data_IF_423006208517
#
_entry.id   IF_423006208517
#
_cell.length_a   1.000
_cell.length_b   1.000
_cell.length_c   1.000
_cell.angle_alpha   90.00
_cell.angle_beta   90.00
_cell.angle_gamma   90.00
#
_symmetry.space_group_name_H-M   'P 1'
#
loop_
_entity.id
_entity.type
_entity.pdbx_description
1 polymer ?
#
# COMPACT_ATOMS: atom_id res chain seq x y z
N UNK A 1 -13.47 19.82 14.77
CA UNK A 1 -12.57 19.72 14.11
C UNK A 1 -11.41 18.42 14.47
N UNK A 2 -12.20 17.07 15.31
CA UNK A 2 -11.46 15.37 15.11
C UNK A 2 -11.88 14.94 14.02
N UNK A 3 -13.27 15.06 13.74
CA UNK A 3 -13.60 14.64 12.35
C UNK A 3 -12.97 14.76 11.18
N UNK A 4 -12.33 16.15 10.74
CA UNK A 4 -11.77 16.69 9.92
C UNK A 4 -10.21 16.08 9.95
N UNK A 5 -9.31 15.70 11.14
CA UNK A 5 -8.35 15.63 11.12
C UNK A 5 -8.21 13.90 10.92
N UNK A 6 -9.50 13.01 11.08
CA UNK A 6 -9.34 12.09 10.94
C UNK A 6 -9.69 11.78 8.80
N UNK A 7 -10.50 12.33 8.50
CA UNK A 7 -10.60 12.48 7.27
C UNK A 7 -9.32 12.74 6.59
N UNK A 8 -7.92 13.59 7.19
CA UNK A 8 -6.72 14.05 6.89
C UNK A 8 -6.02 13.01 6.30
N UNK A 9 -6.01 12.02 7.81
CA UNK A 9 -5.47 10.82 8.25
C UNK A 9 -5.68 9.90 7.37
N UNK A 10 -7.05 9.58 6.83
CA UNK A 10 -7.40 8.75 5.53
C UNK A 10 -7.36 8.80 4.26
N UNK A 11 -6.96 9.67 3.72
CA UNK A 11 -6.26 10.80 2.67
C UNK A 11 -5.11 10.38 2.79
N UNK A 12 -4.07 10.98 3.53
CA UNK A 12 -2.97 10.57 3.47
C UNK A 12 -2.26 8.96 3.54
N UNK A 13 -3.27 8.17 4.60
CA UNK A 13 -3.00 6.87 4.11
C UNK A 13 -3.49 6.57 2.23
N UNK A 14 -4.48 6.59 2.16
CA UNK A 14 -5.05 6.38 0.30
C UNK A 14 -3.61 6.82 -0.13
N UNK A 15 -3.18 8.06 -0.28
CA UNK A 15 -2.19 8.47 -0.92
C UNK A 15 -0.91 7.43 -1.06
N UNK A 16 -0.69 7.07 0.48
CA UNK A 16 0.15 6.55 0.65
C UNK A 16 0.17 4.96 0.24
N UNK A 17 -1.10 4.30 0.34
CA UNK A 17 -1.49 3.05 -0.28
C UNK A 17 -1.57 2.65 -1.68
N UNK A 18 -1.96 4.62 -2.40
CA UNK A 18 -1.95 3.77 -4.11
C UNK A 18 -0.38 4.08 -4.50
N UNK A 19 0.38 4.98 -3.78
CA UNK A 19 1.85 4.83 -3.74
C UNK A 19 2.56 3.33 -3.86
N UNK A 20 2.25 2.72 -3.09
CA UNK A 20 2.90 1.40 -3.00
C UNK A 20 2.19 0.42 -3.66
N UNK A 21 1.02 0.57 -4.07
CA UNK A 21 -0.06 -0.27 -5.33
C UNK A 21 1.28 0.33 -6.92
N UNK A 22 0.93 1.15 -6.87
CA UNK A 22 2.07 1.21 -8.26
C UNK A 22 3.32 1.38 -8.21
N UNK A 23 3.91 1.14 -6.92
CA UNK A 23 5.67 0.96 -6.69
C UNK A 23 5.53 -0.80 -6.71
N UNK A 24 4.73 -1.97 -6.19
CA UNK A 24 4.36 -3.24 -6.25
C UNK A 24 4.14 -3.59 -7.38
N UNK A 25 3.59 -3.07 -8.53
CA UNK A 25 2.88 -3.23 -9.74
C UNK A 25 4.71 -3.06 -10.62
N UNK A 26 5.51 -2.27 -10.51
CA UNK A 26 6.24 -2.07 -11.19
C UNK A 26 7.16 -2.64 -10.51
N UNK A 27 7.43 -3.10 -9.24
CA UNK A 27 8.64 -4.21 -8.82
C UNK A 27 8.42 -5.25 -7.99
N UNK A 28 7.22 -6.06 -8.88
CA UNK A 28 5.81 -7.18 -8.80
C UNK A 28 6.90 -8.70 -8.75
N UNK A 29 7.74 -8.93 -9.40
CA UNK A 29 8.43 -9.80 -9.82
C UNK A 29 9.78 -9.81 -8.76
N UNK A 30 10.25 -8.78 -8.64
CA UNK A 30 11.22 -8.51 -7.69
C UNK A 30 11.39 -8.95 -5.80
N UNK A 31 9.46 -8.33 -6.17
CA UNK A 31 9.14 -8.26 -4.64
C UNK A 31 8.79 -9.70 -3.83
N UNK A 32 8.15 -10.62 -5.40
CA UNK A 32 7.41 -11.66 -5.32
C UNK A 32 8.79 -12.80 -4.84
N UNK A 33 9.80 -12.74 -5.62
CA UNK A 33 11.29 -13.34 -5.25
C UNK A 33 11.34 -13.17 -4.07
N UNK A 34 11.62 -11.87 -3.17
CA UNK A 34 11.84 -11.49 -2.19
C UNK A 34 11.34 -12.11 -0.89
N UNK A 35 9.80 -12.07 -0.92
CA UNK A 35 9.17 -12.02 -0.16
C UNK A 35 8.70 -13.86 0.03
N UNK A 36 8.15 -14.26 1.51
CA UNK A 36 7.78 -15.27 1.62
C UNK A 36 6.33 -15.41 2.50
N UNK A 37 5.56 -16.39 2.62
CA UNK A 37 4.34 -16.40 3.11
C UNK A 37 4.22 -15.64 5.05
N UNK A 38 5.52 -15.48 5.33
CA UNK A 38 6.19 -15.03 6.88
C UNK A 38 7.01 -14.33 6.55
N UNK A 39 7.77 -13.65 5.57
CA UNK A 39 8.73 -12.58 5.96
C UNK A 39 8.37 -11.53 4.75
N UNK A 40 7.97 -10.70 5.12
CA UNK A 40 7.92 -9.75 4.14
C UNK A 40 8.91 -8.39 3.69
N UNK A 41 8.96 -8.35 2.35
CA UNK A 41 9.32 -7.16 2.11
C UNK A 41 8.78 -5.71 2.80
N UNK A 42 9.88 -4.98 3.37
CA UNK A 42 8.89 -3.64 3.63
C UNK A 42 9.10 -2.70 2.47
N UNK A 43 8.39 -1.95 2.38
CA UNK A 43 8.27 -0.47 1.15
C UNK A 43 8.07 0.17 2.32
N UNK A 44 8.94 1.48 2.26
CA UNK A 44 8.96 2.30 3.34
C UNK A 44 8.37 4.13 2.62
N UNK A 45 8.05 4.94 2.87
CA UNK A 45 7.80 6.15 2.28
C UNK A 45 8.78 6.79 1.35
N UNK A 46 10.10 6.65 2.32
CA UNK A 46 11.18 6.86 1.56
C UNK A 46 11.78 6.12 0.47
N UNK A 47 11.38 4.96 0.43
CA UNK A 47 11.57 4.07 -0.91
C UNK A 47 10.35 4.59 -2.08
N UNK A 48 9.67 5.09 -1.60
CA UNK A 48 8.36 5.81 -2.49
C UNK A 48 9.17 6.82 -3.04
N UNK A 49 9.40 7.77 -2.27
CA UNK A 49 9.95 8.86 -2.50
C UNK A 49 10.91 9.12 -3.53
N UNK A 50 12.37 8.05 -3.30
CA UNK A 50 12.85 7.84 -4.04
C UNK A 50 13.01 7.21 -5.14
N UNK A 51 11.82 6.59 -5.27
CA UNK A 51 11.48 6.10 -6.92
C UNK A 51 10.10 6.85 -7.70
N UNK A 52 9.96 8.26 -7.19
CA UNK A 52 8.88 8.99 -7.75
C UNK A 52 7.72 8.70 -7.42
N UNK A 53 7.34 7.60 -6.87
CA UNK A 53 5.34 7.16 -6.29
C UNK A 53 5.09 8.20 -5.86
N UNK A 54 5.93 8.84 -4.91
CA UNK A 54 5.68 9.97 -3.86
C UNK A 54 6.31 11.10 -4.20
N UNK A 55 5.54 12.60 -3.75
CA UNK A 55 6.64 13.67 -3.60
C UNK A 55 7.32 13.74 -2.63
N UNK A 56 8.78 14.36 -2.79
CA UNK A 56 9.67 14.40 -1.86
C UNK A 56 8.99 15.28 -0.55
N UNK A 57 7.83 15.99 -0.71
CA UNK A 57 7.10 16.90 0.32
C UNK A 57 6.28 15.99 1.34
N UNK A 58 6.05 14.67 0.68
CA UNK A 58 4.82 13.54 1.37
C UNK A 58 5.63 13.30 3.02
N UNK A 59 4.69 13.65 3.65
CA UNK A 59 5.47 13.66 5.21
C UNK A 59 4.57 11.71 5.83
N UNK A 60 5.48 11.46 5.83
CA UNK A 60 5.48 9.41 6.06
C UNK A 60 4.90 9.28 8.09
N UNK A 61 4.91 10.06 8.50
CA UNK A 61 3.62 10.24 9.55
C UNK A 61 2.35 10.83 9.62
N UNK A 62 1.55 10.39 10.37
CA UNK A 62 0.36 10.87 10.98
C UNK A 62 0.28 12.37 11.85
N UNK A 63 -0.79 13.01 12.03
CA UNK A 63 -0.70 13.87 13.56
C UNK A 63 -0.29 13.43 14.71
N UNK A 64 -0.45 11.97 15.15
CA UNK A 64 -0.44 10.88 16.09
C UNK A 64 0.89 11.01 16.36
N UNK A 65 1.74 10.83 15.10
CA UNK A 65 3.33 10.30 15.03
C UNK A 65 3.57 9.09 14.26
N UNK A 66 2.53 8.50 14.41
CA UNK A 66 2.78 6.75 13.73
C UNK A 66 3.19 6.71 11.99
N UNK A 67 3.77 6.22 11.79
CA UNK A 67 5.01 5.93 10.60
C UNK A 67 3.76 4.94 9.43
N UNK A 68 4.16 5.49 8.23
CA UNK A 68 3.15 4.40 7.18
C UNK A 68 4.77 3.65 6.53
N UNK A 69 3.99 2.69 6.69
CA UNK A 69 4.57 1.17 6.06
C UNK A 69 4.12 0.49 5.14
N UNK A 70 4.34 -0.18 4.14
CA UNK A 70 3.41 -1.39 3.96
C UNK A 70 4.66 -2.62 4.10
N UNK A 71 3.67 -4.31 3.86
CA UNK A 71 4.55 -5.37 4.20
C UNK A 71 4.10 -6.36 3.07
N UNK A 72 4.61 -6.68 2.34
CA UNK A 72 4.28 -7.27 1.06
C UNK A 72 4.82 -9.15 1.28
N UNK A 73 3.85 -9.63 1.50
CA UNK A 73 4.28 -11.55 1.53
C UNK A 73 3.82 -12.17 0.43
N UNK A 74 4.03 -13.17 0.20
CA UNK A 74 3.50 -14.21 -0.41
C UNK A 74 1.88 -14.95 0.12
N UNK A 75 0.40 -14.61 -0.71
CA UNK A 75 -0.67 -15.24 0.06
C UNK A 75 -0.30 -16.85 0.21
N UNK A 76 -0.57 -17.11 1.33
CA UNK A 76 -0.68 -17.67 2.07
C UNK A 76 -0.93 -19.22 1.67
N UNK A 77 -2.28 -18.63 0.87
CA UNK A 77 -3.09 -20.25 -0.13
C UNK A 77 -2.60 -20.33 -1.12
N UNK A 78 -2.13 -19.08 -2.03
CA UNK A 78 -1.58 -18.86 -3.41
C UNK A 78 -0.37 -18.51 -3.09
N UNK A 79 0.88 -18.64 -3.02
CA UNK A 79 2.01 -18.26 -2.98
C UNK A 79 2.93 -17.43 -4.02
N UNK A 80 2.22 -17.69 -5.09
CA UNK A 80 2.39 -17.64 -6.76
C UNK A 80 2.03 -16.04 -6.63
N UNK A 81 1.12 -15.17 -6.37
CA UNK A 81 0.26 -13.98 -5.89
C UNK A 81 1.55 -13.24 -4.38
N UNK A 82 1.08 -11.93 -4.49
CA UNK A 82 1.48 -11.21 -3.44
C UNK A 82 0.06 -11.21 -2.62
N UNK A 83 0.30 -10.95 -1.41
CA UNK A 83 -0.74 -9.96 -0.42
C UNK A 83 0.00 -8.76 0.53
N UNK A 84 -0.23 -7.74 0.23
CA UNK A 84 -0.12 -6.67 1.20
C UNK A 84 -0.68 -6.23 2.33
N UNK A 85 -0.32 -5.75 2.99
CA UNK A 85 -0.68 -4.92 4.60
C UNK A 85 0.09 -3.24 4.31
N UNK A 86 -0.72 -2.25 4.38
CA UNK A 86 -0.47 -1.03 4.85
C UNK A 86 -0.80 -0.89 5.96
N UNK A 87 0.36 -0.49 7.16
CA UNK A 87 0.08 -0.07 8.56
C UNK A 87 0.79 1.12 8.77
N UNK A 88 0.24 1.61 9.59
CA UNK A 88 0.81 2.87 10.79
C UNK A 88 1.70 1.77 11.87
N UNK A 89 2.50 2.37 12.55
CA UNK A 89 3.32 2.15 13.58
C UNK A 89 4.15 2.92 14.44
N UNK A 90 4.50 2.93 15.73
CA UNK A 90 5.11 3.88 16.34
C UNK A 90 4.40 4.61 16.51
N UNK A 91 4.44 6.77 17.49
CA UNK A 91 3.54 6.97 18.06
C UNK A 91 2.72 6.96 18.99
N UNK A 92 1.51 7.67 18.72
CA UNK A 92 0.64 7.90 20.24
C UNK A 92 0.09 6.74 19.49
N UNK A 93 -1.13 5.73 20.52
CA UNK A 93 -2.57 4.96 19.69
C UNK A 93 -3.58 6.20 19.26
N UNK A 94 -4.28 5.51 18.57
CA UNK A 94 -5.44 6.13 17.96
C UNK A 94 -6.55 5.73 18.68
N UNK A 95 -7.41 5.82 19.26
CA UNK A 95 -8.90 5.70 20.06
C UNK A 95 -9.32 4.98 18.90
N UNK A 96 -10.29 3.81 19.30
CA UNK A 96 -10.84 3.13 18.71
C UNK A 96 -11.79 3.41 17.91
N UNK A 97 -13.02 4.76 17.99
CA UNK A 97 -13.57 6.00 17.48
C UNK A 97 -13.10 5.89 16.38
N UNK A 98 -12.00 6.54 16.49
CA UNK A 98 -10.78 7.32 15.71
C UNK A 98 -10.36 5.74 14.40
N UNK A 99 -10.15 5.18 14.96
CA UNK A 99 -9.65 3.81 14.38
C UNK A 99 -10.94 3.63 13.37
N UNK A 100 -11.75 3.42 14.04
CA UNK A 100 -13.46 3.07 12.76
C UNK A 100 -13.59 4.28 12.00
N UNK A 101 -13.63 5.16 12.33
CA UNK A 101 -13.76 6.57 11.08
C UNK A 101 -12.58 6.30 10.22
N UNK A 102 -11.67 6.24 10.46
CA UNK A 102 -10.16 6.19 9.51
C UNK A 102 -10.87 5.40 8.63
N UNK A 103 -10.77 4.14 9.35
CA UNK A 103 -11.06 2.66 8.55
C UNK A 103 -12.08 3.08 7.08
N UNK A 104 -13.81 3.58 7.64
CA UNK A 104 -14.25 3.99 6.81
C UNK A 104 -13.81 4.67 5.77
N UNK A 105 -13.53 5.65 5.97
CA UNK A 105 -13.12 7.23 5.04
C UNK A 105 -11.50 6.65 4.22
N UNK A 106 -10.63 5.56 4.45
CA UNK A 106 -10.25 5.15 3.41
C UNK A 106 -10.74 4.19 1.95
N UNK A 107 -10.05 4.22 0.71
CA UNK A 107 -10.38 4.08 -0.21
C UNK A 107 -9.72 3.42 -1.21
N UNK A 108 -8.73 4.19 -0.70
CA UNK A 108 -7.83 2.74 -1.62
C UNK A 108 -7.30 1.30 -0.94
N UNK A 109 -7.17 0.31 -1.06
CA UNK A 109 -7.49 -0.81 -0.71
C UNK A 109 -8.54 -1.01 0.13
N UNK A 110 -8.07 -2.07 1.28
CA UNK A 110 -9.45 -2.22 1.88
C UNK A 110 -9.08 -2.00 3.37
N UNK A 111 -9.61 -0.58 3.86
CA UNK A 111 -9.51 0.00 5.12
C UNK A 111 -10.08 -1.22 6.15
N UNK A 112 -9.09 -0.46 7.31
CA UNK A 112 -8.82 -1.26 8.28
C UNK A 112 -8.16 -0.93 9.51
N UNK A 113 -8.09 -1.52 10.95
CA UNK A 113 -6.98 -0.82 11.64
C UNK A 113 -6.54 -2.27 12.84
N UNK A 114 -5.81 -2.09 13.84
CA UNK A 114 -5.25 -2.97 14.64
C UNK A 114 -5.61 -2.13 15.90
N UNK A 115 -6.55 -2.87 16.36
CA UNK A 115 -6.51 -2.71 18.33
C UNK A 115 -5.91 -3.47 19.09
N UNK A 116 -5.35 -4.57 19.13
CA UNK A 116 -4.45 -5.38 19.82
C UNK A 116 -3.81 -5.58 19.61
N UNK A 117 -2.87 -4.87 18.75
CA UNK A 117 -1.37 -5.34 18.52
C UNK A 117 -1.23 -7.26 17.79
N UNK A 118 -2.14 -7.57 17.49
CA UNK A 118 -2.34 -9.05 16.87
C UNK A 118 -3.09 -9.51 15.73
N UNK A 119 -3.85 -8.59 15.34
CA UNK A 119 -4.90 -8.63 14.26
C UNK A 119 -4.75 -7.07 13.96
N UNK A 120 -5.19 -7.12 12.45
CA UNK A 120 -5.48 -6.37 11.32
C UNK A 120 -6.86 -6.65 11.48
N UNK A 121 -7.85 -5.71 11.10
CA UNK A 121 -9.36 -5.95 11.27
C UNK A 121 -10.05 -5.06 10.15
N UNK A 122 -11.08 -5.66 9.71
CA UNK A 122 -11.41 -4.40 8.35
C UNK A 122 -12.32 -3.34 8.73
N UNK A 123 -12.62 -2.44 8.24
CA UNK A 123 -13.82 -1.79 8.84
C UNK A 123 -15.08 -2.51 8.35
N UNK A 124 -16.51 -1.98 9.67
CA UNK A 124 -17.34 -3.39 9.77
C UNK A 124 -16.87 -4.60 9.95
N UNK A 125 -15.99 -5.13 10.25
CA UNK A 125 -15.39 -6.41 10.59
C UNK A 125 -15.38 -7.28 9.28
N UNK A 126 -15.46 -6.89 8.37
CA UNK A 126 -15.57 -7.04 6.68
C UNK A 126 -14.16 -8.14 6.73
N UNK A 127 -13.06 -7.72 7.38
CA UNK A 127 -12.08 -9.11 7.22
C UNK A 127 -11.02 -9.35 8.47
N UNK A 128 -10.04 -9.69 8.59
CA UNK A 128 -9.38 -10.43 9.57
C UNK A 128 -8.30 -11.13 9.34
N UNK A 129 -6.75 -10.78 9.24
CA UNK A 129 -5.78 -10.93 9.34
C UNK A 129 -4.66 -11.48 10.40
N UNK A 130 -3.96 -11.95 10.49
CA UNK A 130 -2.85 -12.01 12.16
C UNK A 130 -1.57 -11.50 11.51
N UNK A 131 -1.39 -10.71 12.05
CA UNK A 131 -0.15 -9.50 11.85
C UNK A 131 1.03 -10.26 11.85
N UNK A 132 1.31 -12.01 12.52
CA UNK A 132 2.35 -12.67 12.72
C UNK A 132 2.79 -13.11 11.41
N UNK A 133 1.36 -13.60 10.09
CA UNK A 133 1.79 -13.52 8.86
C UNK A 133 2.71 -12.52 8.35
N UNK A 134 2.95 -11.26 8.61
CA UNK A 134 3.52 -10.43 8.46
C UNK A 134 4.46 -9.99 8.62
N UNK A 135 4.89 -10.74 10.11
CA UNK A 135 6.15 -10.75 10.67
C UNK A 135 6.16 -9.30 11.53
N UNK A 136 4.76 -8.89 11.86
CA UNK A 136 5.03 -7.43 12.99
C UNK A 136 3.58 -7.90 13.89
N UNK A 137 3.89 -7.21 15.34
CA UNK A 137 2.68 -7.09 15.72
C UNK A 137 2.17 -5.98 15.82
N UNK A 138 2.78 -4.58 14.98
CA UNK A 138 1.72 -3.71 14.82
C UNK A 138 1.83 -2.11 15.54
N UNK A 139 1.54 -2.64 16.94
CA UNK A 139 1.10 -1.81 17.99
C UNK A 139 -0.18 -1.92 18.46
N UNK A 140 -1.01 -1.35 19.58
CA UNK A 140 -2.11 -0.99 19.66
C UNK A 140 -2.48 0.22 19.03
N UNK A 141 -3.66 0.36 18.58
CA UNK A 141 -4.14 1.64 17.96
C UNK A 141 -3.56 2.08 16.48
N UNK A 142 -3.27 1.38 15.90
CA UNK A 142 -2.95 1.91 14.33
C UNK A 142 -3.95 1.61 12.85
N UNK A 143 -3.31 2.42 12.12
CA UNK A 143 -4.84 1.70 10.59
C UNK A 143 -3.72 0.99 9.80
N UNK A 144 -4.77 0.11 9.22
CA UNK A 144 -4.17 -0.97 8.52
C UNK A 144 -5.19 -0.68 7.67
N UNK A 145 -4.19 -1.12 6.18
CA UNK A 145 -5.33 -0.97 4.93
C UNK A 145 -4.74 -2.80 3.77
N UNK A 146 -5.59 -3.57 4.08
CA UNK A 146 -5.24 -4.84 2.88
C UNK A 146 -5.24 -4.71 1.80
N UNK A 147 -4.16 -4.69 1.26
CA UNK A 147 -3.94 -5.14 -0.37
C UNK A 147 -4.68 -6.50 -0.64
N UNK A 148 -5.26 -6.30 -1.89
CA UNK A 148 -5.75 -7.97 -1.90
C UNK A 148 -4.88 -8.37 -2.64
N UNK A 149 -4.58 -10.04 -3.20
CA UNK A 149 -3.79 -10.24 -4.27
C UNK A 149 -4.14 -9.62 -5.97
N UNK A 150 -5.60 -9.20 -5.90
CA UNK A 150 -6.23 -9.54 -7.12
C UNK A 150 -6.16 -7.63 -7.34
N UNK A 151 -5.83 -6.66 -6.44
CA UNK A 151 -5.04 -5.66 -6.38
C UNK A 151 -4.14 -5.48 -6.60
N UNK A 152 -3.06 -6.34 -6.19
CA UNK A 152 -1.15 -6.28 -6.37
C UNK A 152 -1.32 -7.11 -7.77
N UNK A 153 -2.00 -7.89 -8.53
CA UNK A 153 -1.83 -8.45 -10.00
C UNK A 153 -2.35 -7.32 -10.68
N UNK A 154 -3.27 -6.63 -10.86
CA UNK A 154 -3.82 -5.69 -11.21
C UNK A 154 -3.12 -4.43 -11.62
N UNK A 155 -2.14 -4.12 -10.67
CA UNK A 155 -1.32 -3.19 -10.10
C UNK A 155 0.16 -3.18 -11.43
N UNK A 156 0.35 -4.99 -10.98
CA UNK A 156 1.34 -5.36 -12.09
C UNK A 156 0.92 -5.00 -13.49
N UNK A 157 0.09 -5.48 -13.91
CA UNK A 157 -0.54 -6.03 -15.25
C UNK A 157 -0.67 -4.06 -15.80
N UNK A 158 -1.19 -3.04 -15.14
CA UNK A 158 -0.93 -1.86 -15.24
C UNK A 158 0.52 -1.05 -15.73
N UNK A 159 1.85 -1.62 -14.70
CA UNK A 159 2.71 -1.00 -14.84
C UNK A 159 3.32 -1.59 -16.36
N UNK A 160 3.00 -3.05 -16.57
CA UNK A 160 3.24 -3.68 -17.78
C UNK A 160 2.68 -3.00 -19.26
N UNK A 161 1.81 -2.37 -18.81
CA UNK A 161 0.71 -1.95 -20.31
C UNK A 161 1.25 -0.04 -20.35
N UNK A 162 1.14 -0.42 -21.60
CA UNK A 162 1.31 1.47 -22.85
C UNK A 162 0.32 1.83 -22.54
N UNK A 163 -0.46 2.85 -22.05
CA UNK A 163 -1.20 4.11 -21.98
C UNK A 163 -1.26 4.72 -23.20
N UNK A 164 -2.42 4.93 -24.29
CA UNK A 164 -2.37 5.76 -24.87
C UNK A 164 -2.81 7.10 -24.65
N UNK A 165 -3.96 7.11 -23.79
CA UNK A 165 -4.50 8.41 -23.37
C UNK A 165 -3.77 8.48 -21.84
N UNK A 166 -3.65 9.62 -21.42
CA UNK A 166 -3.33 10.06 -20.01
C UNK A 166 -4.08 9.60 -18.68
N UNK A 167 -3.53 8.87 -18.05
CA UNK A 167 -3.81 8.52 -16.82
C UNK A 167 -3.49 9.29 -15.24
N UNK A 168 -4.51 10.07 -15.42
CA UNK A 168 -4.72 10.75 -14.39
C UNK A 168 -4.29 10.38 -13.16
N UNK A 169 -3.38 11.26 -12.44
CA UNK A 169 -3.19 10.70 -10.99
C UNK A 169 -2.18 9.68 -10.55
N UNK A 170 -1.87 8.71 -11.76
CA UNK A 170 -0.75 8.14 -12.32
C UNK A 170 0.34 8.36 -13.10
N UNK A 171 1.20 9.45 -12.93
CA UNK A 171 2.41 9.79 -13.93
C UNK A 171 3.14 8.60 -14.43
N UNK A 172 3.64 7.55 -13.69
CA UNK A 172 4.08 6.17 -13.70
C UNK A 172 3.41 5.63 -15.14
N UNK A 173 2.38 5.66 -15.30
CA UNK A 173 2.16 4.72 -16.66
C UNK A 173 1.62 5.89 -17.67
N UNK A 174 1.83 7.14 -17.73
CA UNK A 174 2.11 7.63 -18.78
C UNK A 174 3.48 8.05 -19.25
N UNK A 175 4.79 6.73 -18.41
CA UNK A 175 5.89 7.02 -19.48
C UNK A 175 6.35 5.88 -19.92
N UNK A 176 7.08 5.84 -20.94
CA UNK A 176 7.78 4.57 -21.29
C UNK A 176 9.29 4.35 -20.70
N UNK A 177 9.54 3.58 -19.90
CA UNK A 177 10.84 3.50 -19.36
C UNK A 177 12.15 3.23 -19.73
N UNK A 178 11.94 1.85 -21.34
CA UNK A 178 12.61 1.59 -22.25
C UNK A 178 12.78 2.30 -23.40
N UNK A 179 13.47 1.94 -24.03
CA UNK A 179 13.73 2.25 -26.03
C UNK A 179 12.47 1.08 -26.24
N UNK A 180 11.69 1.75 -27.34
CA UNK A 180 11.81 0.47 -28.30
C UNK A 180 12.52 0.19 -29.29
N UNK A 181 12.81 -1.23 -29.16
CA UNK A 181 13.49 -2.34 -30.19
C UNK A 181 12.58 -2.34 -31.57
N UNK A 182 12.44 -1.97 -32.20
CA UNK A 182 12.18 -2.31 -33.68
C UNK A 182 12.54 -3.47 -34.35
N UNK A 183 13.45 -4.19 -33.63
CA UNK A 183 14.05 -4.84 -35.15
C UNK A 183 14.06 -4.48 -36.19
N UNK A 184 14.59 -3.44 -36.66
CA UNK A 184 14.91 -2.50 -37.83
C UNK A 184 13.10 -2.43 -38.33
N UNK A 185 12.51 -2.40 -38.04
CA UNK A 185 10.86 -1.58 -38.77
C UNK A 185 10.83 -0.33 -37.82
N UNK A 186 9.74 0.30 -38.66
CA UNK A 186 9.16 1.64 -38.00
C UNK A 186 7.79 1.70 -37.62
N UNK A 187 7.42 2.88 -36.17
CA UNK A 187 6.26 2.85 -35.86
C UNK A 187 5.85 4.34 -36.35
N UNK A 188 4.95 3.49 -37.35
CA UNK A 188 4.59 4.82 -38.15
C UNK A 188 2.88 5.61 -37.52
#
# INVERSE_FOLDING_TARGET
LKSRQWQLMAAQTNRFTQAVESYTGRYYTSALASATTTRPVTVTAQMLKNTGFLPAGFRESNSNGQQLKALLIRNALHAEVLQGLVITSGGQPLSYKALRQISLDISSGLGGYIRDGRTATGAMNSWAVPLAGFGTSGGNGHIAVLLSPETLTGAREDSDRLYRFQVNGRPELNKMHTSIDMGGNNLN
#
